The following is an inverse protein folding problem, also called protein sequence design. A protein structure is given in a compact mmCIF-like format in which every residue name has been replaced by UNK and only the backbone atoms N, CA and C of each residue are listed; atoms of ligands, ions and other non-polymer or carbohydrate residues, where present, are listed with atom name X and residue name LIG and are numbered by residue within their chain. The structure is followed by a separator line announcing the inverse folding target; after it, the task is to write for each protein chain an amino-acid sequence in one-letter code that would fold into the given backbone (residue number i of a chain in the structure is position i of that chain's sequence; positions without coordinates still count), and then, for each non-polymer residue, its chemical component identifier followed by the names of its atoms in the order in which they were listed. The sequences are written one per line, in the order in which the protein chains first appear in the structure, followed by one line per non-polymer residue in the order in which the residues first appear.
data_IF_277565909356
#
_entry.id   IF_277565909356
#
_cell.length_a   1.000
_cell.length_b   1.000
_cell.length_c   1.000
_cell.angle_alpha   90.00
_cell.angle_beta   90.00
_cell.angle_gamma   90.00
#
_symmetry.space_group_name_H-M   'P 1'
#
loop_
_entity.id
_entity.type
_entity.pdbx_description
1 polymer ?
#
# COMPACT_ATOMS: atom_id res chain seq x y z
N UNK A 1 -21.45 50.53 -25.06
CA UNK A 1 -20.08 51.12 -24.22
C UNK A 1 -20.21 50.58 -22.67
N UNK A 2 -21.78 50.57 -22.32
CA UNK A 2 -21.89 50.64 -20.97
C UNK A 2 -21.72 48.99 -21.28
N UNK A 3 -22.87 48.49 -22.22
CA UNK A 3 -22.86 47.08 -21.71
C UNK A 3 -20.97 46.33 -21.56
N UNK A 4 -20.62 46.72 -21.90
CA UNK A 4 -18.63 45.96 -21.67
C UNK A 4 -18.31 46.09 -20.29
N UNK A 5 -17.97 47.55 -19.62
CA UNK A 5 -18.57 47.51 -18.19
C UNK A 5 -19.06 46.72 -17.28
N UNK A 6 -20.51 46.34 -17.85
CA UNK A 6 -21.74 45.53 -16.69
C UNK A 6 -20.79 43.71 -17.14
N UNK A 7 -20.62 43.65 -18.19
CA UNK A 7 -19.80 42.34 -18.59
C UNK A 7 -19.35 41.97 -18.09
N UNK A 8 -18.33 43.26 -17.54
CA UNK A 8 -16.71 42.57 -17.07
C UNK A 8 -16.84 42.44 -15.66
N UNK A 9 -18.00 43.39 -15.26
CA UNK A 9 -18.13 43.63 -13.59
C UNK A 9 -18.48 42.15 -13.19
N UNK A 10 -19.58 41.27 -14.43
CA UNK A 10 -20.38 40.25 -13.88
C UNK A 10 -19.37 38.94 -14.40
N UNK A 11 -18.69 39.02 -15.42
CA UNK A 11 -17.65 38.04 -15.55
C UNK A 11 -16.46 38.27 -14.45
N UNK A 12 -15.80 39.02 -13.82
CA UNK A 12 -15.32 39.20 -12.35
C UNK A 12 -16.04 38.72 -11.13
N UNK A 13 -16.82 38.83 -11.24
CA UNK A 13 -18.09 38.39 -10.29
C UNK A 13 -18.19 36.60 -10.44
N UNK A 14 -18.47 36.09 -11.56
CA UNK A 14 -18.30 34.97 -12.09
C UNK A 14 -17.42 33.97 -12.11
N UNK A 15 -15.62 34.80 -12.04
CA UNK A 15 -14.47 34.29 -12.14
C UNK A 15 -14.22 33.67 -10.84
N UNK A 16 -14.79 35.13 -9.42
CA UNK A 16 -14.27 35.27 -8.24
C UNK A 16 -15.16 33.68 -7.78
N UNK A 17 -16.79 33.17 -7.92
CA UNK A 17 -17.50 32.29 -8.01
C UNK A 17 -17.08 31.22 -8.71
N UNK A 18 -16.17 30.98 -9.96
CA UNK A 18 -15.54 29.44 -10.48
C UNK A 18 -14.15 29.50 -9.55
N UNK A 19 -13.60 30.57 -8.88
CA UNK A 19 -12.53 30.03 -8.24
C UNK A 19 -12.93 29.24 -6.90
N UNK A 20 -13.40 29.91 -6.24
CA UNK A 20 -14.22 29.42 -5.46
C UNK A 20 -14.84 27.51 -5.79
N UNK A 21 -15.25 27.69 -6.66
CA UNK A 21 -16.50 26.29 -7.42
C UNK A 21 -15.08 25.34 -7.86
N UNK A 22 -14.02 26.09 -8.67
CA UNK A 22 -12.77 25.17 -8.85
C UNK A 22 -12.51 24.77 -7.97
N UNK A 23 -11.86 25.58 -6.47
CA UNK A 23 -11.09 25.00 -5.69
C UNK A 23 -11.67 23.63 -5.35
N UNK A 24 -13.32 23.68 -4.67
CA UNK A 24 -14.03 22.89 -4.56
C UNK A 24 -13.90 21.23 -5.47
N UNK A 25 -13.66 21.66 -6.85
CA UNK A 25 -13.49 20.76 -7.89
C UNK A 25 -12.21 20.22 -7.96
N UNK A 26 -11.40 21.14 -7.72
CA UNK A 26 -9.75 20.67 -7.62
C UNK A 26 -9.68 19.46 -6.38
N UNK A 27 -10.24 19.67 -5.47
CA UNK A 27 -10.07 19.03 -4.15
C UNK A 27 -10.55 17.84 -4.39
N UNK A 28 -12.10 17.78 -4.88
CA UNK A 28 -12.66 16.34 -5.21
C UNK A 28 -11.77 16.13 -6.37
N UNK A 29 -11.51 16.05 -7.21
CA UNK A 29 -10.47 15.79 -8.62
C UNK A 29 -9.14 15.34 -7.99
N UNK A 30 -8.39 15.36 -6.95
CA UNK A 30 -7.35 15.10 -6.46
C UNK A 30 -7.92 13.84 -5.22
N UNK A 31 -8.90 13.97 -4.19
CA UNK A 31 -9.38 13.12 -3.78
C UNK A 31 -9.68 11.57 -5.07
N UNK A 32 -10.32 11.80 -6.10
CA UNK A 32 -10.13 11.00 -7.19
C UNK A 32 -9.23 10.69 -7.57
N UNK A 33 -8.26 11.40 -8.46
CA UNK A 33 -6.87 10.82 -8.58
C UNK A 33 -6.12 10.15 -7.55
N UNK A 34 -6.06 10.43 -6.31
CA UNK A 34 -5.58 10.01 -5.33
C UNK A 34 -6.15 8.56 -4.78
N UNK A 35 -7.50 8.32 -5.28
CA UNK A 35 -8.38 7.13 -4.82
C UNK A 35 -7.86 6.34 -5.95
N UNK A 36 -7.62 6.97 -7.10
CA UNK A 36 -7.48 5.59 -8.33
C UNK A 36 -5.85 5.58 -7.98
N UNK A 37 -5.18 5.87 -7.72
CA UNK A 37 -3.65 5.75 -7.85
C UNK A 37 -3.49 4.67 -6.12
N UNK A 38 -4.26 4.78 -5.44
CA UNK A 38 -4.47 3.65 -4.05
C UNK A 38 -5.09 2.27 -4.67
N UNK A 39 -6.04 2.63 -5.59
CA UNK A 39 -6.75 1.49 -6.06
C UNK A 39 -5.11 0.56 -7.14
N UNK A 40 -4.79 1.25 -8.12
CA UNK A 40 -3.79 1.09 -8.50
C UNK A 40 -2.43 0.28 -7.80
N UNK A 41 -2.53 1.09 -6.92
CA UNK A 41 -1.29 0.81 -6.29
C UNK A 41 -1.45 -0.88 -5.60
N UNK A 42 -2.76 -0.83 -4.94
CA UNK A 42 -3.81 -2.25 -4.17
C UNK A 42 -3.78 -3.59 -5.56
N UNK A 43 -3.58 -3.08 -6.41
CA UNK A 43 -3.84 -4.15 -7.35
C UNK A 43 -2.54 -4.54 -7.88
N UNK A 44 -1.38 -3.69 -7.55
CA UNK A 44 0.31 -4.27 -8.07
C UNK A 44 1.05 -4.92 -7.28
N UNK A 45 -0.14 -4.40 -5.71
CA UNK A 45 0.93 -5.25 -4.28
C UNK A 45 0.32 -6.44 -4.36
N UNK A 46 -1.19 -6.62 -4.64
CA UNK A 46 -1.83 -7.89 -4.85
C UNK A 46 -1.10 -8.69 -6.15
N UNK A 47 -0.57 -8.55 -7.16
CA UNK A 47 0.06 -9.42 -8.30
C UNK A 47 1.57 -9.47 -7.58
N UNK A 48 2.00 -8.60 -6.96
CA UNK A 48 3.54 -8.60 -6.33
C UNK A 48 3.30 -10.22 -4.74
N UNK A 49 2.26 -9.91 -4.47
CA UNK A 49 1.79 -10.62 -3.05
C UNK A 49 1.39 -12.21 -4.22
N UNK A 50 0.51 -12.07 -4.50
CA UNK A 50 0.38 -13.52 -5.61
C UNK A 50 1.28 -14.05 -6.39
N UNK A 51 2.22 -13.33 -6.80
CA UNK A 51 3.29 -14.13 -7.47
C UNK A 51 4.27 -14.80 -6.49
N UNK A 52 4.63 -14.40 -5.21
CA UNK A 52 5.56 -14.92 -4.30
C UNK A 52 4.73 -16.21 -3.56
N UNK A 53 3.70 -16.02 -3.11
CA UNK A 53 2.46 -16.51 -2.61
C UNK A 53 2.75 -18.16 -3.76
N UNK A 54 2.22 -17.85 -5.01
CA UNK A 54 2.50 -18.85 -6.02
C UNK A 54 3.97 -19.52 -6.04
N UNK A 55 5.04 -19.13 -5.74
CA UNK A 55 6.51 -19.70 -5.75
C UNK A 55 6.49 -20.76 -4.57
N UNK A 56 5.76 -19.61 -3.34
CA UNK A 56 5.77 -20.54 -1.95
C UNK A 56 4.81 -21.79 -1.66
N UNK A 57 4.04 -21.95 -2.58
CA UNK A 57 2.85 -22.65 -2.63
C UNK A 57 2.06 -22.36 -1.16
N UNK A 58 2.36 -20.82 -0.94
CA UNK A 58 1.31 -20.88 0.30
C UNK A 58 -0.29 -20.80 -0.02
N UNK A 59 -0.89 -20.96 1.09
CA UNK A 59 -2.89 -21.22 0.91
C UNK A 59 -3.10 -19.82 1.11
N UNK A 60 -4.41 -20.16 -0.08
CA UNK A 60 -5.12 -18.60 -0.14
C UNK A 60 -5.61 -17.82 0.85
N UNK A 61 -5.75 -18.06 1.94
CA UNK A 61 -6.04 -17.08 3.87
C UNK A 61 -4.63 -16.09 4.02
N UNK A 62 -3.35 -16.70 3.37
CA UNK A 62 -2.16 -16.44 3.41
C UNK A 62 -2.19 -14.89 2.45
N UNK A 63 -2.21 -15.27 1.30
CA UNK A 63 -2.56 -13.60 0.33
C UNK A 63 -3.56 -12.75 0.71
N UNK A 64 -4.51 -13.30 1.17
CA UNK A 64 -5.91 -12.20 1.52
C UNK A 64 -5.63 -11.81 2.88
N UNK A 65 -5.10 -12.15 3.67
CA UNK A 65 -4.16 -11.59 5.00
C UNK A 65 -3.04 -10.86 4.78
N UNK A 66 -2.33 -10.96 4.08
CA UNK A 66 -1.18 -10.16 3.36
C UNK A 66 -1.76 -8.81 2.55
N UNK A 67 -2.82 -8.96 1.73
CA UNK A 67 -3.27 -8.12 1.10
C UNK A 67 -3.81 -7.06 2.00
N UNK A 68 -4.82 -7.64 3.21
CA UNK A 68 -4.62 -7.09 4.09
C UNK A 68 -4.39 -5.95 4.96
N UNK A 69 -3.21 -6.92 5.58
CA UNK A 69 -1.72 -5.96 5.83
C UNK A 69 -1.19 -5.01 4.98
N UNK A 70 -1.35 -5.11 4.01
CA UNK A 70 -0.58 -3.80 2.82
C UNK A 70 -1.89 -2.39 2.95
N UNK A 71 -2.81 -3.30 2.60
CA UNK A 71 -4.42 -2.32 2.99
C UNK A 71 -3.96 -1.30 3.89
N UNK A 72 -3.71 -1.92 4.92
CA UNK A 72 -3.65 -0.89 6.41
C UNK A 72 -2.25 -0.18 6.20
N UNK A 73 -1.32 -0.95 5.76
CA UNK A 73 0.12 0.05 5.68
C UNK A 73 -0.02 1.33 5.08
N UNK A 74 -0.77 1.51 3.89
CA UNK A 74 -1.41 2.25 2.64
C UNK A 74 -2.21 3.16 3.58
N UNK A 75 -3.20 3.01 4.40
CA UNK A 75 -4.30 3.51 4.80
C UNK A 75 -3.33 4.71 6.26
N UNK A 76 -2.21 3.70 6.64
CA UNK A 76 -1.32 4.74 7.81
C UNK A 76 0.14 5.31 6.90
N UNK A 77 0.12 5.21 5.83
CA UNK A 77 0.89 5.92 4.91
C UNK A 77 2.45 5.13 4.92
N UNK A 78 2.50 4.20 4.98
CA UNK A 78 3.54 3.77 5.14
C UNK A 78 4.37 3.29 4.06
N UNK A 79 3.66 3.85 3.21
CA UNK A 79 4.06 2.75 1.66
C UNK A 79 4.62 4.22 0.73
N UNK A 80 4.43 5.50 1.71
CA UNK A 80 5.46 7.06 1.26
C UNK A 80 6.95 6.44 1.32
N UNK A 81 7.46 6.61 0.20
CA UNK A 81 8.65 6.37 0.21
C UNK A 81 9.65 5.35 -0.07
N UNK A 82 8.84 4.13 0.12
CA UNK A 82 8.81 2.91 -0.34
C UNK A 82 8.39 2.48 -1.27
N UNK A 83 8.92 1.16 -2.20
CA UNK A 83 8.44 0.55 -3.29
C UNK A 83 7.32 -0.27 -2.85
N UNK A 84 6.42 -0.72 -4.11
CA UNK A 84 5.54 -1.35 -3.72
C UNK A 84 5.60 -2.54 -3.63
N UNK A 85 6.72 -3.05 -4.51
CA UNK A 85 7.10 -4.48 -4.40
C UNK A 85 7.65 -4.47 -3.07
N UNK A 86 8.52 -3.89 -1.96
CA UNK A 86 9.16 -3.66 -0.57
C UNK A 86 7.68 -4.27 0.18
N UNK A 87 6.98 -2.88 0.19
CA UNK A 87 5.58 -2.86 1.24
C UNK A 87 5.23 -4.48 1.16
N UNK A 88 4.63 -4.69 -0.09
CA UNK A 88 4.29 -6.37 -0.53
C UNK A 88 4.61 -7.01 0.04
N UNK A 89 6.13 -7.01 0.11
CA UNK A 89 7.02 -8.19 0.56
C UNK A 89 6.92 -8.57 2.22
N UNK A 90 7.10 -7.35 2.61
CA UNK A 90 7.03 -7.12 4.38
C UNK A 90 5.71 -7.37 4.78
N UNK A 91 4.73 -7.11 3.57
CA UNK A 91 3.23 -7.14 4.52
C UNK A 91 3.09 -8.97 4.21
N UNK A 92 3.18 -9.47 2.92
CA UNK A 92 3.73 -11.15 2.95
C UNK A 92 4.38 -12.02 4.37
N UNK A 93 5.39 -11.19 4.55
CA UNK A 93 6.45 -11.54 5.77
C UNK A 93 5.59 -11.33 7.31
N UNK A 94 4.92 -10.69 7.20
CA UNK A 94 3.86 -10.33 8.31
C UNK A 94 2.54 -11.30 8.68
N UNK A 95 2.56 -11.50 7.27
CA UNK A 95 1.52 -12.72 7.48
C UNK A 95 1.27 -13.78 7.69
N UNK A 96 3.10 -14.17 7.10
CA UNK A 96 3.76 -15.73 7.19
C UNK A 96 3.72 -15.74 9.31
N UNK A 97 4.78 -14.37 9.28
CA UNK A 97 4.84 -14.93 10.67
C UNK A 97 3.55 -14.62 11.63
N UNK A 98 2.50 -13.83 11.47
CA UNK A 98 1.54 -13.82 11.97
C UNK A 98 0.66 -15.52 12.40
N UNK A 99 0.60 -16.00 11.26
CA UNK A 99 0.45 -17.35 11.53
C UNK A 99 1.22 -18.84 11.39
N UNK A 100 2.32 -18.29 11.90
CA UNK A 100 3.60 -19.02 12.42
C UNK A 100 3.79 -19.88 11.57
N UNK A 101 4.21 -19.43 10.18
CA UNK A 101 4.50 -20.17 9.00
C UNK A 101 6.60 -20.25 9.29
N UNK A 102 6.98 -20.96 8.93
CA UNK A 102 8.22 -21.15 8.53
C UNK A 102 9.34 -20.75 7.59
N UNK A 103 8.57 -19.46 7.13
CA UNK A 103 9.23 -18.88 5.89
C UNK A 103 10.22 -17.44 6.54
N UNK A 104 11.04 -17.72 5.68
CA UNK A 104 12.48 -16.93 6.21
C UNK A 104 12.23 -15.85 5.61
N UNK A 105 13.00 -14.12 5.62
CA UNK A 105 12.87 -13.22 5.46
C UNK A 105 14.00 -13.34 4.32
N UNK A 106 14.95 -14.29 4.21
CA UNK A 106 15.80 -14.26 3.10
C UNK A 106 15.28 -14.73 1.46
N UNK A 107 13.93 -15.61 1.68
CA UNK A 107 13.31 -16.53 0.69
C UNK A 107 12.37 -15.38 0.19
N UNK A 108 12.07 -14.47 0.89
CA UNK A 108 11.03 -13.67 0.41
C UNK A 108 11.35 -12.41 -0.40
N UNK A 109 12.86 -12.37 0.35
CA UNK A 109 14.03 -11.37 -0.57
C UNK A 109 14.12 -11.92 -1.78
N UNK A 110 14.60 -13.30 -1.81
CA UNK A 110 15.24 -13.94 -3.10
C UNK A 110 13.92 -13.89 -4.07
N UNK A 111 12.58 -14.52 -3.60
CA UNK A 111 12.05 -14.35 -4.57
C UNK A 111 11.27 -13.19 -4.92
N UNK A 112 11.75 -11.87 -4.09
CA UNK A 112 10.47 -10.81 -4.94
C UNK A 112 11.89 -10.28 -5.13
N UNK A 113 12.95 -10.21 -5.47
CA UNK A 113 14.28 -9.91 -6.28
C UNK A 113 14.44 -8.05 -5.17
N UNK A 114 13.71 -7.96 -4.02
CA UNK A 114 14.10 -6.56 -3.42
C UNK A 114 14.81 -7.04 -2.02
N UNK A 115 15.78 -5.75 -1.29
CA UNK A 115 16.84 -5.91 -0.33
C UNK A 115 16.18 -6.75 0.84
N UNK A 116 16.75 -7.94 1.41
CA UNK A 116 16.20 -8.63 2.95
C UNK A 116 16.35 -7.00 3.49
N UNK A 117 17.44 -5.98 3.28
CA UNK A 117 17.35 -5.05 4.57
C UNK A 117 16.06 -4.23 4.32
N UNK A 118 15.66 -3.35 3.45
CA UNK A 118 14.49 -2.67 2.89
C UNK A 118 13.06 -3.49 3.34
N UNK A 119 13.10 -4.73 3.49
CA UNK A 119 11.74 -5.68 3.58
C UNK A 119 12.09 -5.39 4.93
N UNK A 120 13.00 -5.76 5.84
CA UNK A 120 13.18 -5.78 7.33
C UNK A 120 13.10 -4.38 7.78
N UNK A 121 13.42 -3.54 7.53
CA UNK A 121 12.88 -2.19 8.05
C UNK A 121 11.79 -1.78 7.77
N UNK A 122 10.94 -2.27 6.39
CA UNK A 122 9.63 -2.49 6.34
C UNK A 122 8.75 -2.83 7.17
N UNK A 123 8.78 -4.00 7.51
CA UNK A 123 8.61 -5.00 8.59
C UNK A 123 8.56 -4.17 9.99
N UNK A 124 9.33 -3.77 10.39
CA UNK A 124 9.71 -3.22 11.59
C UNK A 124 8.77 -1.80 11.45
N UNK A 125 8.90 -1.18 10.72
CA UNK A 125 7.47 -0.31 10.51
C UNK A 125 6.28 -0.44 10.79
N UNK A 126 5.69 -1.79 10.05
CA UNK A 126 4.72 -2.20 9.89
C UNK A 126 4.06 -2.19 11.57
N UNK A 127 5.01 -3.11 12.02
CA UNK A 127 5.09 -3.74 13.21
C UNK A 127 4.49 -2.62 14.30
N UNK A 128 5.62 -1.29 14.25
CA UNK A 128 4.93 -0.73 15.24
C UNK A 128 3.91 0.02 14.83
N UNK A 129 3.41 0.60 13.41
CA UNK A 129 2.54 1.19 13.23
C UNK A 129 1.00 0.49 13.17
N UNK A 130 0.70 -0.74 12.85
CA UNK A 130 0.18 -1.45 12.37
C UNK A 130 -0.37 -2.21 13.82
N UNK A 131 0.68 -2.68 15.10
CA UNK A 131 0.69 -3.20 16.21
C UNK A 131 0.36 -4.75 15.82
N UNK A 132 0.88 -5.16 14.52
CA UNK A 132 0.88 -6.92 14.22
C UNK A 132 1.70 -7.42 15.50
N UNK A 133 0.85 -8.44 16.42
CA UNK A 133 1.55 -9.26 16.78
C UNK A 133 2.60 -10.62 15.95
N UNK A 134 3.34 -10.75 15.58
CA UNK A 134 3.71 -11.96 15.27
C UNK A 134 3.80 -13.16 16.08
N UNK A 135 3.20 -14.13 15.69
CA UNK A 135 3.60 -15.73 16.56
C UNK A 135 5.00 -16.10 16.47
N UNK A 136 4.97 -16.62 17.13
CA UNK A 136 6.65 -17.53 17.07
C UNK A 136 6.82 -18.33 16.23
N UNK A 137 7.44 -18.73 15.12
CA UNK A 137 6.53 -20.28 14.51
C UNK A 137 7.28 -21.38 15.73
N UNK A 138 7.01 -22.12 15.21
CA UNK A 138 7.45 -23.80 16.17
C UNK A 138 8.51 -24.11 15.81
N UNK A 139 10.02 -24.11 16.48
CA UNK A 139 11.08 -24.60 15.53
C UNK A 139 11.07 -25.90 15.21
N UNK A 140 10.22 -26.85 15.33
CA UNK A 140 9.82 -28.16 14.47
C UNK A 140 9.79 -27.94 12.97
N UNK A 141 9.04 -26.90 12.65
CA UNK A 141 8.48 -26.30 11.33
C UNK A 141 9.73 -26.17 10.72
N UNK A 142 10.84 -25.75 11.57
CA UNK A 142 12.10 -24.54 10.36
C UNK A 142 12.82 -26.26 10.36
N UNK A 143 12.74 -26.94 11.27
CA UNK A 143 13.53 -28.50 11.22
C UNK A 143 13.74 -29.06 9.94
N UNK A 144 12.15 -29.37 9.56
CA UNK A 144 11.66 -29.97 8.70
C UNK A 144 11.61 -29.22 7.59
N UNK A 145 12.24 -28.01 7.26
CA UNK A 145 12.56 -27.50 6.25
C UNK A 145 14.14 -27.66 5.76
N UNK A 146 14.76 -28.04 6.49
CA UNK A 146 16.15 -28.25 6.78
C UNK A 146 16.26 -29.58 5.74
#
# INVERSE_FOLDING_TARGET
MKNKEFENAELLSNMASRQEVTRSSQKKNVKIANKAAFERNLIRAKNEIEKIVNKLELMQPIKDEAFLIYKEAAEHKLTHGRSIPVVASASLYAACRRRGLPITLDEIAKLSENSRKEIASCYRALIRSIKIKPNIPNPVLYVEKI
#
